data_IF_802370707642
#
_entry.id   IF_802370707642
#
_cell.length_a   1.000
_cell.length_b   1.000
_cell.length_c   1.000
_cell.angle_alpha   90.00
_cell.angle_beta   90.00
_cell.angle_gamma   90.00
#
_symmetry.space_group_name_H-M   'P 1'
#
loop_
_entity.id
_entity.type
_entity.pdbx_description
1 polymer ?
#
# COMPACT_ATOMS: atom_id res chain seq x y z
N UNK A 1 -24.30 -5.64 6.42
CA UNK A 1 -23.25 -4.88 6.68
C UNK A 1 -22.69 -4.54 5.91
N UNK A 2 -22.02 -3.59 5.95
CA UNK A 2 -20.92 -3.04 4.84
C UNK A 2 -19.92 -4.27 4.84
N UNK A 3 -19.82 -4.26 3.01
CA UNK A 3 -18.79 -5.08 2.76
C UNK A 3 -17.57 -5.02 2.94
N UNK A 4 -17.20 -5.37 4.34
CA UNK A 4 -15.97 -5.85 4.79
C UNK A 4 -14.98 -6.76 3.90
N UNK A 5 -13.74 -5.69 3.91
CA UNK A 5 -12.71 -6.70 2.33
C UNK A 5 -11.92 -7.52 3.75
N UNK A 6 -11.16 -6.73 4.56
CA UNK A 6 -10.09 -7.20 5.25
C UNK A 6 -10.51 -6.92 7.21
N UNK A 7 -10.36 -7.20 7.81
CA UNK A 7 -10.45 -6.98 9.20
C UNK A 7 -9.09 -7.76 10.24
N UNK A 8 -8.53 -6.98 10.67
CA UNK A 8 -7.63 -7.50 11.41
C UNK A 8 -7.99 -7.31 13.41
N UNK A 9 -8.56 -8.22 14.11
CA UNK A 9 -8.82 -8.19 15.27
C UNK A 9 -8.06 -8.66 16.58
N UNK A 10 -8.09 -7.78 17.55
CA UNK A 10 -7.34 -7.71 18.57
C UNK A 10 -5.77 -8.18 18.24
N UNK A 11 -5.05 -7.81 17.62
CA UNK A 11 -3.43 -7.48 17.08
C UNK A 11 -2.21 -7.11 17.90
N UNK A 12 -1.78 -8.19 18.67
CA UNK A 12 -1.05 -7.89 19.90
C UNK A 12 1.17 -8.22 18.70
N UNK A 13 1.45 -7.26 19.12
CA UNK A 13 2.89 -7.77 18.79
C UNK A 13 3.80 -6.87 19.84
N UNK A 14 4.89 -7.97 20.01
CA UNK A 14 5.92 -7.90 21.11
C UNK A 14 7.56 -7.35 20.10
N UNK A 15 8.32 -6.86 20.53
CA UNK A 15 9.73 -6.31 20.28
C UNK A 15 10.46 -6.76 21.61
N UNK A 16 10.82 -8.12 21.92
CA UNK A 16 11.49 -7.89 23.57
C UNK A 16 10.24 -7.64 24.43
N UNK A 17 10.73 -7.01 25.23
CA UNK A 17 10.05 -5.69 25.97
C UNK A 17 8.73 -4.58 26.04
N UNK A 18 9.12 -4.49 24.41
CA UNK A 18 8.77 -3.42 23.88
C UNK A 18 7.33 -4.01 23.62
N UNK A 19 6.18 -3.59 23.95
CA UNK A 19 4.69 -3.74 23.08
C UNK A 19 4.04 -2.78 21.95
N UNK A 20 4.73 -3.12 20.80
CA UNK A 20 4.49 -2.32 19.75
C UNK A 20 2.86 -2.48 19.31
N UNK A 21 2.20 -3.07 19.44
CA UNK A 21 0.23 -3.41 18.91
C UNK A 21 0.14 -3.68 20.42
N UNK A 22 -1.08 -3.26 21.12
CA UNK A 22 -1.88 -3.64 22.23
C UNK A 22 -3.51 -3.56 21.96
N UNK A 23 -3.87 -4.75 21.77
CA UNK A 23 -4.97 -4.58 21.04
C UNK A 23 -5.44 -4.21 20.11
N UNK A 24 -4.82 -4.23 18.89
CA UNK A 24 -5.39 -3.22 18.24
C UNK A 24 -6.34 -3.91 16.85
N UNK A 25 -7.71 -3.47 16.91
CA UNK A 25 -8.47 -4.01 15.87
C UNK A 25 -8.74 -2.63 14.71
N UNK A 26 -8.37 -3.14 13.48
CA UNK A 26 -8.38 -2.63 12.12
C UNK A 26 -9.36 -3.01 11.08
N UNK A 27 -10.43 -2.15 10.35
CA UNK A 27 -11.15 -2.79 9.34
C UNK A 27 -11.27 -2.02 8.33
N UNK A 28 -11.38 -2.78 6.97
CA UNK A 28 -10.93 -2.19 5.63
C UNK A 28 -12.06 -2.52 4.80
N UNK A 29 -13.03 -1.16 4.60
CA UNK A 29 -14.07 -2.12 3.50
C UNK A 29 -13.58 -2.11 2.54
N UNK A 30 -14.75 -2.70 1.35
CA UNK A 30 -14.51 -3.00 -0.35
C UNK A 30 -14.49 -1.31 -0.55
N UNK A 31 -13.69 -0.71 -1.55
CA UNK A 31 -13.55 0.26 -2.10
C UNK A 31 -13.92 1.69 -1.36
N UNK A 32 -12.59 1.28 0.08
CA UNK A 32 -12.52 2.44 0.67
C UNK A 32 -11.20 2.53 0.63
N UNK A 33 -10.66 3.94 0.79
CA UNK A 33 -9.04 4.79 0.88
C UNK A 33 -9.44 4.97 2.51
N UNK A 34 -9.11 4.25 3.05
CA UNK A 34 -8.81 4.31 4.77
C UNK A 34 -7.25 5.35 4.83
N UNK A 35 -7.41 6.13 5.70
CA UNK A 35 -5.99 7.17 6.08
C UNK A 35 -5.67 6.42 7.50
N UNK A 36 -4.52 5.95 7.72
CA UNK A 36 -3.72 5.65 9.16
C UNK A 36 -2.70 6.57 9.52
N UNK A 37 -3.64 7.02 10.80
CA UNK A 37 -2.71 8.56 11.38
C UNK A 37 -1.93 8.05 12.30
N UNK A 38 -0.92 8.79 13.01
CA UNK A 38 -0.23 8.34 13.99
C UNK A 38 1.13 8.94 14.22
N UNK A 39 1.24 9.78 15.38
CA UNK A 39 3.46 9.76 15.66
C UNK A 39 4.05 8.34 14.74
N UNK A 40 5.21 9.06 15.13
CA UNK A 40 6.39 8.08 14.97
C UNK A 40 6.26 7.07 16.36
N UNK A 41 6.89 5.81 15.87
CA UNK A 41 6.31 4.78 16.97
C UNK A 41 5.14 4.67 17.55
N UNK A 42 3.99 4.99 16.77
CA UNK A 42 2.32 4.74 17.43
C UNK A 42 2.21 3.41 16.84
N UNK A 43 2.83 2.48 15.88
CA UNK A 43 2.50 1.45 15.62
C UNK A 43 1.82 0.79 14.43
N UNK A 44 2.01 2.06 13.26
CA UNK A 44 1.44 1.66 12.30
C UNK A 44 2.30 0.78 11.00
N UNK A 45 3.59 1.21 11.09
CA UNK A 45 4.27 0.35 10.17
C UNK A 45 4.47 -1.14 10.55
N UNK A 46 4.48 -1.64 12.20
CA UNK A 46 4.09 -2.89 12.52
C UNK A 46 2.91 -3.64 11.79
N UNK A 47 1.89 -2.82 11.82
CA UNK A 47 0.28 -3.37 11.79
C UNK A 47 0.33 -3.74 10.38
N UNK A 48 0.94 -3.23 9.57
CA UNK A 48 0.66 -3.57 8.13
C UNK A 48 1.72 -4.10 7.74
N UNK A 49 2.90 -4.27 8.15
CA UNK A 49 3.75 -5.15 8.30
C UNK A 49 3.27 -6.63 8.58
N UNK A 50 2.58 -6.69 9.12
CA UNK A 50 1.52 -7.66 9.61
C UNK A 50 0.24 -8.27 8.79
N UNK A 51 -0.36 -7.24 8.15
CA UNK A 51 -1.28 -7.65 6.97
C UNK A 51 -0.64 -8.05 6.41
N UNK A 52 0.65 -7.42 5.45
CA UNK A 52 1.53 -7.74 4.41
C UNK A 52 1.91 -8.97 4.46
N UNK A 53 2.04 -9.72 5.88
CA UNK A 53 2.62 -10.92 6.02
C UNK A 53 4.36 -10.81 6.01
N UNK A 54 4.73 -9.74 5.93
CA UNK A 54 6.38 -9.39 6.42
C UNK A 54 6.67 -9.68 7.78
N UNK A 55 5.43 -9.88 8.80
CA UNK A 55 5.78 -9.92 10.17
C UNK A 55 4.47 -10.50 10.60
N UNK A 56 4.57 -11.59 11.52
CA UNK A 56 3.82 -12.43 12.02
C UNK A 56 3.27 -11.49 13.58
N UNK A 57 1.87 -11.94 13.72
CA UNK A 57 1.40 -10.87 15.01
C UNK A 57 1.94 -12.53 16.34
N UNK A 58 2.21 -11.49 17.46
CA UNK A 58 1.89 -12.61 18.64
C UNK A 58 0.62 -13.22 19.00
N UNK A 59 0.01 -12.59 19.11
CA UNK A 59 -1.91 -13.11 19.04
C UNK A 59 -2.56 -11.67 18.28
N UNK A 60 -3.77 -12.33 18.27
CA UNK A 60 -5.08 -11.89 17.21
C UNK A 60 -4.86 -12.58 16.17
N UNK A 61 -6.24 -12.10 15.22
CA UNK A 61 -6.85 -12.96 14.12
C UNK A 61 -6.77 -11.95 12.42
N UNK A 62 -6.79 -12.34 11.73
CA UNK A 62 -7.04 -11.46 10.50
C UNK A 62 -8.14 -12.58 9.57
N UNK A 63 -9.09 -11.70 9.40
CA UNK A 63 -10.34 -11.91 7.85
C UNK A 63 -9.87 -11.80 7.01
N UNK A 64 -10.78 -11.94 5.76
CA UNK A 64 -10.65 -11.58 4.59
C UNK A 64 -11.98 -12.23 3.94
N UNK A 65 -13.16 -11.22 3.29
CA UNK A 65 -14.01 -11.58 3.22
C UNK A 65 -14.69 -12.74 4.27
N UNK A 66 -14.33 -12.09 5.42
CA UNK A 66 -15.25 -12.76 6.71
C UNK A 66 -14.39 -14.02 6.74
N UNK A 67 -13.53 -14.47 6.51
CA UNK A 67 -12.44 -15.66 6.34
C UNK A 67 -11.46 -15.63 7.22
N UNK A 68 -11.46 -16.42 8.33
CA UNK A 68 -9.86 -15.76 9.19
C UNK A 68 -9.09 -16.86 8.17
N UNK A 69 -7.85 -16.05 8.07
CA UNK A 69 -6.95 -15.88 7.38
C UNK A 69 -5.28 -16.24 7.93
N UNK A 70 -4.64 -16.96 7.30
CA UNK A 70 -2.69 -16.55 8.48
C UNK A 70 -2.31 -16.21 7.16
N UNK A 71 -1.50 -14.87 7.39
CA UNK A 71 -0.29 -14.48 6.74
C UNK A 71 1.00 -14.59 7.20
N UNK A 72 1.59 -15.97 6.43
CA UNK A 72 2.72 -16.69 7.01
C UNK A 72 4.06 -16.25 6.22
N UNK A 73 3.66 -14.98 5.33
CA UNK A 73 5.03 -14.34 4.30
C UNK A 73 4.20 -13.42 3.49
N UNK A 74 5.10 -12.62 2.84
CA UNK A 74 4.39 -11.59 1.84
C UNK A 74 3.85 -12.20 0.63
N UNK A 75 4.17 -13.40 0.46
CA UNK A 75 3.57 -14.03 -1.05
C UNK A 75 1.70 -14.54 -0.57
N UNK A 76 1.48 -15.24 0.64
CA UNK A 76 0.79 -15.42 1.15
C UNK A 76 -0.16 -14.17 0.82
N UNK A 77 0.24 -13.28 1.12
CA UNK A 77 -0.78 -11.53 1.45
C UNK A 77 -1.09 -11.50 -0.12
N UNK A 78 -0.08 -11.27 -1.00
CA UNK A 78 0.05 -11.22 -2.50
C UNK A 78 -1.40 -12.01 -3.11
N UNK A 79 -0.73 -13.04 -3.11
CA UNK A 79 -2.21 -14.37 -3.25
C UNK A 79 -3.57 -14.32 -2.84
N UNK A 80 -3.69 -12.92 -1.93
CA UNK A 80 -4.53 -12.91 -1.42
C UNK A 80 -5.53 -11.36 -2.02
N UNK A 81 -4.29 -10.38 -2.81
CA UNK A 81 -4.84 -9.51 -3.42
C UNK A 81 -4.07 -8.31 -2.85
N UNK A 82 -3.26 -8.75 -1.68
CA UNK A 82 -2.81 -7.76 -0.82
C UNK A 82 -1.33 -7.25 -1.22
N UNK A 83 -1.24 -6.21 -2.00
CA UNK A 83 -0.42 -5.40 -2.57
C UNK A 83 0.52 -4.16 -1.40
N UNK A 84 1.87 -3.95 -1.33
CA UNK A 84 2.25 -3.20 -0.22
C UNK A 84 2.91 -2.02 -1.51
N UNK A 85 3.17 -1.05 -1.10
CA UNK A 85 4.36 -0.13 -2.02
C UNK A 85 5.21 0.10 -0.50
N UNK A 86 6.16 0.19 -0.12
CA UNK A 86 6.57 0.59 1.09
C UNK A 86 7.32 1.96 0.91
N UNK A 87 7.68 2.84 1.89
CA UNK A 87 8.57 4.16 1.66
C UNK A 87 9.77 4.18 0.98
N UNK A 88 10.40 3.34 1.23
CA UNK A 88 11.86 2.95 0.00
C UNK A 88 11.29 1.41 -0.89
N UNK A 89 10.37 2.56 -2.14
CA UNK A 89 9.64 1.57 -3.11
C UNK A 89 10.67 0.68 -3.48
N UNK A 90 9.79 -0.97 -3.29
CA UNK A 90 10.79 -1.62 -3.28
C UNK A 90 11.11 -1.99 -4.43
N UNK A 91 11.51 -1.44 -5.05
CA UNK A 91 12.16 -1.66 -6.82
C UNK A 91 14.09 -1.77 -6.92
N UNK A 92 14.30 -2.72 -7.26
CA UNK A 92 15.53 -3.45 -7.74
C UNK A 92 16.42 -2.38 -9.07
N UNK A 93 16.68 -1.59 -8.24
CA UNK A 93 17.59 0.08 -9.19
C UNK A 93 18.09 -0.94 -10.26
N UNK A 94 19.03 -1.98 -10.42
CA UNK A 94 19.91 -2.56 -11.57
C UNK A 94 18.79 -3.20 -12.73
N UNK A 95 17.69 -3.41 -12.64
CA UNK A 95 16.84 -4.19 -13.15
C UNK A 95 15.73 -2.85 -13.94
N UNK A 96 15.50 -3.14 -15.15
CA UNK A 96 14.44 -2.50 -15.72
C UNK A 96 13.21 -2.24 -15.22
N UNK A 97 12.49 -1.67 -15.72
CA UNK A 97 10.96 -1.23 -15.83
C UNK A 97 10.23 -2.66 -15.38
N UNK A 98 10.16 -2.74 -16.54
CA UNK A 98 9.71 -4.42 -16.97
C UNK A 98 9.86 -5.46 -16.20
N UNK A 99 11.06 -5.56 -15.94
CA UNK A 99 11.77 -6.78 -14.81
C UNK A 99 10.75 -6.18 -13.88
N UNK A 100 11.10 -4.71 -13.16
CA UNK A 100 11.00 -5.01 -11.76
C UNK A 100 8.67 -4.78 -11.57
N UNK A 101 7.92 -4.45 -12.76
CA UNK A 101 6.64 -4.23 -12.94
C UNK A 101 6.51 -6.36 -12.43
N UNK A 102 7.33 -6.78 -13.18
CA UNK A 102 6.92 -7.69 -13.44
C UNK A 102 7.90 -9.16 -12.62
N UNK A 103 8.68 -8.55 -11.54
CA UNK A 103 9.50 -9.54 -10.29
C UNK A 103 9.01 -10.30 -9.63
N UNK A 104 9.04 -11.84 -9.85
CA UNK A 104 8.63 -12.82 -9.49
C UNK A 104 7.21 -13.54 -9.72
N UNK A 105 6.64 -12.98 -10.86
CA UNK A 105 5.51 -13.03 -11.30
C UNK A 105 5.74 -12.50 -13.33
N UNK A 106 6.80 -12.96 -13.58
CA UNK A 106 7.38 -12.77 -14.92
C UNK A 106 6.47 -13.56 -15.86
N UNK A 107 5.30 -13.29 -17.09
CA UNK A 107 5.09 -14.23 -17.57
C UNK A 107 6.30 -14.67 -18.40
N UNK A 108 6.11 -16.07 -19.07
CA UNK A 108 7.03 -17.30 -19.71
C UNK A 108 6.38 -17.78 -21.06
N UNK A 109 7.24 -18.03 -21.91
CA UNK A 109 6.88 -18.49 -22.78
C UNK A 109 7.67 -19.65 -23.58
N UNK A 110 7.16 -21.34 -23.98
CA UNK A 110 7.87 -21.79 -24.32
C UNK A 110 7.24 -23.36 -24.15
N UNK A 111 7.71 -24.49 -23.97
CA UNK A 111 6.84 -25.59 -23.41
C UNK A 111 7.43 -25.70 -22.04
N UNK A 112 7.29 -26.33 -20.81
CA UNK A 112 7.33 -25.79 -19.30
C UNK A 112 8.67 -26.59 -18.98
N UNK A 113 9.56 -27.26 -19.76
CA UNK A 113 10.98 -27.49 -19.72
C UNK A 113 12.02 -26.63 -20.11
N UNK A 114 11.79 -25.48 -20.96
CA UNK A 114 12.49 -24.71 -21.81
C UNK A 114 11.80 -22.87 -21.51
N UNK A 115 11.04 -22.91 -20.38
CA UNK A 115 10.66 -21.50 -20.13
C UNK A 115 11.42 -20.45 -20.18
N UNK A 116 11.00 -19.40 -21.46
CA UNK A 116 11.47 -18.23 -21.32
C UNK A 116 11.24 -16.74 -20.79
N UNK A 117 11.41 -16.25 -20.45
CA UNK A 117 10.66 -14.84 -20.54
C UNK A 117 10.13 -13.95 -21.51
N UNK A 118 8.86 -14.09 -21.71
CA UNK A 118 7.82 -13.46 -22.78
C UNK A 118 8.31 -11.60 -22.53
N UNK A 119 9.30 -11.48 -22.82
CA UNK A 119 9.76 -10.22 -23.07
C UNK A 119 9.15 -9.21 -23.76
N UNK A 120 8.46 -9.50 -24.56
CA UNK A 120 7.56 -8.91 -25.59
C UNK A 120 6.14 -8.41 -24.69
N UNK A 121 5.57 -9.64 -23.89
CA UNK A 121 4.47 -8.87 -23.32
C UNK A 121 4.95 -8.00 -22.04
N UNK A 122 5.99 -8.51 -21.52
CA UNK A 122 6.25 -7.46 -20.45
C UNK A 122 6.78 -5.78 -20.83
N UNK A 123 7.24 -5.77 -22.05
CA UNK A 123 7.36 -4.41 -22.41
C UNK A 123 5.84 -3.88 -23.21
N UNK A 124 5.13 -4.17 -23.45
CA UNK A 124 4.04 -3.92 -24.24
C UNK A 124 2.95 -3.70 -23.10
N UNK A 125 2.72 -4.36 -21.91
CA UNK A 125 2.10 -4.60 -20.74
C UNK A 125 2.61 -3.24 -19.75
N UNK A 126 3.84 -2.99 -19.88
CA UNK A 126 4.55 -1.86 -19.36
C UNK A 126 4.37 -0.44 -19.57
N UNK A 127 4.41 -0.47 -21.19
CA UNK A 127 3.77 0.81 -21.89
C UNK A 127 2.81 1.01 -21.40
N UNK A 128 1.77 0.08 -21.43
CA UNK A 128 0.08 0.70 -20.96
C UNK A 128 0.06 0.85 -19.82
N UNK A 129 1.29 0.52 -18.63
CA UNK A 129 0.71 0.54 -16.80
C UNK A 129 1.58 1.90 -17.32
N UNK A 130 2.79 2.20 -17.38
CA UNK A 130 3.62 3.49 -17.82
C UNK A 130 2.25 4.97 -18.07
N UNK A 131 1.17 4.81 -18.70
CA UNK A 131 0.66 5.76 -19.64
C UNK A 131 -1.17 5.94 -18.86
N UNK A 132 -1.32 4.52 -17.78
CA UNK A 132 -1.98 4.87 -16.70
C UNK A 132 -1.47 5.35 -15.59
N UNK A 133 -0.52 5.97 -14.87
CA UNK A 133 -0.20 6.22 -13.59
C UNK A 133 0.45 7.45 -14.38
N UNK A 134 0.17 8.01 -15.33
CA UNK A 134 0.43 9.52 -15.47
C UNK A 134 1.60 9.75 -16.38
N UNK A 135 2.69 8.65 -16.59
CA UNK A 135 3.42 9.06 -17.18
C UNK A 135 3.99 9.40 -18.60
N UNK A 136 3.67 10.51 -19.02
CA UNK A 136 3.95 11.46 -20.45
C UNK A 136 5.08 11.00 -21.33
N UNK A 137 5.58 11.08 -20.52
CA UNK A 137 7.21 10.36 -21.09
C UNK A 137 7.60 9.33 -22.05
N UNK A 138 7.71 9.42 -23.01
CA UNK A 138 8.28 8.03 -23.89
C UNK A 138 9.17 7.42 -23.26
N UNK A 139 9.41 6.55 -22.03
CA UNK A 139 10.09 5.99 -21.34
C UNK A 139 10.40 4.36 -21.72
N UNK A 140 11.31 4.36 -22.71
CA UNK A 140 11.38 2.40 -22.52
C UNK A 140 11.38 1.85 -21.56
N UNK A 141 10.59 0.50 -21.92
CA UNK A 141 10.24 -0.14 -20.84
C UNK A 141 11.63 -1.13 -20.07
N UNK A 142 12.67 -1.10 -21.01
CA UNK A 142 14.35 -1.68 -20.49
C UNK A 142 14.75 -0.65 -20.03
N UNK A 143 14.53 0.47 -19.64
CA UNK A 143 15.13 0.86 -18.69
C UNK A 143 15.30 1.05 -17.49
N UNK A 144 16.68 0.79 -17.07
CA UNK A 144 16.65 0.89 -15.41
C UNK A 144 16.40 1.64 -14.76
N UNK A 145 15.81 1.47 -13.09
CA UNK A 145 15.23 2.30 -12.54
C UNK A 145 16.31 3.38 -11.83
N UNK A 146 17.42 2.96 -11.78
CA UNK A 146 18.19 3.63 -11.93
C UNK A 146 18.45 5.15 -12.22
N UNK A 147 17.87 5.04 -13.53
CA UNK A 147 17.56 6.11 -14.56
C UNK A 147 16.66 6.80 -14.45
N UNK A 148 15.81 6.52 -13.15
CA UNK A 148 14.13 7.57 -13.02
C UNK A 148 14.38 8.63 -11.76
N UNK A 149 13.53 9.70 -12.35
CA UNK A 149 13.46 10.10 -10.94
C UNK A 149 12.86 9.68 -9.57
N UNK A 150 12.82 10.18 -8.81
CA UNK A 150 11.83 9.75 -7.37
C UNK A 150 10.37 8.94 -8.15
N UNK A 151 9.76 10.28 -8.48
CA UNK A 151 8.26 10.31 -8.88
C UNK A 151 7.86 8.84 -10.36
N UNK A 152 8.98 9.08 -11.18
CA UNK A 152 9.04 8.06 -12.15
C UNK A 152 9.21 6.72 -11.41
N UNK A 153 10.08 6.49 -10.53
CA UNK A 153 10.16 5.18 -9.65
C UNK A 153 9.04 5.46 -8.46
N UNK A 154 8.21 6.05 -8.02
CA UNK A 154 6.88 5.92 -7.11
C UNK A 154 5.67 5.52 -8.53
N UNK A 155 6.08 6.36 -9.70
CA UNK A 155 5.21 5.87 -10.41
C UNK A 155 5.38 4.36 -10.98
N UNK A 156 6.07 3.52 -11.00
CA UNK A 156 6.58 2.63 -11.40
C UNK A 156 6.05 1.33 -10.29
N UNK A 157 6.22 1.68 -9.23
CA UNK A 157 5.78 0.80 -8.38
C UNK A 157 4.24 0.78 -7.86
N UNK A 158 3.61 1.91 -8.25
CA UNK A 158 1.98 1.96 -8.35
C UNK A 158 1.75 1.04 -9.29
N UNK A 159 1.87 1.06 -10.60
CA UNK A 159 1.69 0.53 -12.20
C UNK A 159 1.86 -1.06 -11.72
N UNK A 160 3.05 -1.28 -10.62
CA UNK A 160 3.18 -2.59 -10.66
C UNK A 160 1.77 -2.83 -9.46
N UNK A 161 1.22 -2.77 -8.33
CA UNK A 161 0.17 -2.78 -7.56
C UNK A 161 -1.30 -2.52 -8.28
N UNK A 162 -1.82 -2.17 -9.44
CA UNK A 162 -2.56 -1.96 -10.41
C UNK A 162 -2.43 -2.94 -11.26
N UNK A 163 -1.12 -3.63 -11.71
CA UNK A 163 -1.22 -4.57 -12.96
C UNK A 163 -1.82 -6.04 -12.54
N UNK A 164 -1.66 -6.11 -10.88
CA UNK A 164 -1.87 -7.90 -10.54
C UNK A 164 -3.26 -8.02 -9.67
N UNK A 165 -4.34 -7.06 -9.72
CA UNK A 165 -5.23 -6.88 -9.29
C UNK A 165 -5.80 -7.05 -7.91
N UNK A 166 -4.47 -6.56 -7.32
CA UNK A 166 -4.95 -6.10 -5.79
C UNK A 166 -6.31 -5.59 -5.46
N UNK A 167 -6.86 -6.26 -4.77
CA UNK A 167 -8.04 -5.70 -3.83
C UNK A 167 -7.66 -4.70 -2.65
N UNK A 168 -6.86 -4.64 -2.31
CA UNK A 168 -6.15 -3.94 -1.11
C UNK A 168 -5.18 -3.62 -1.27
N UNK A 169 -4.52 -1.77 -1.79
CA UNK A 169 -3.24 -1.71 -1.75
C UNK A 169 -2.79 -0.76 -0.68
N UNK A 170 -1.76 -1.23 -0.15
CA UNK A 170 -1.26 -0.27 0.75
C UNK A 170 -0.05 0.45 0.67
N UNK A 171 -0.13 1.75 0.91
CA UNK A 171 0.97 2.72 0.53
C UNK A 171 1.35 3.49 1.71
N UNK A 172 2.58 2.90 2.15
CA UNK A 172 3.38 3.45 3.29
C UNK A 172 4.50 4.52 2.83
N UNK A 173 3.81 5.80 2.84
CA UNK A 173 4.47 7.26 2.64
C UNK A 173 4.69 7.32 1.50
N UNK A 174 3.61 7.38 0.56
CA UNK A 174 4.25 6.92 -0.65
C UNK A 174 4.28 8.61 -0.94
N UNK A 175 4.27 9.59 -0.39
CA UNK A 175 4.33 11.23 -0.90
C UNK A 175 5.69 11.46 0.01
N UNK A 176 6.11 10.54 0.35
CA UNK A 176 7.58 11.42 1.14
C UNK A 176 8.61 11.51 0.02
N UNK A 177 9.52 12.41 0.12
CA UNK A 177 10.55 13.10 -0.11
C UNK A 177 10.13 13.22 -2.42
N UNK A 178 8.70 13.70 -2.22
CA UNK A 178 8.06 14.10 -3.52
C UNK A 178 8.04 15.07 -3.76
N UNK A 179 8.29 15.72 -5.00
CA UNK A 179 7.56 17.29 -5.21
C UNK A 179 6.11 17.34 -5.41
N UNK A 180 5.68 18.61 -5.28
CA UNK A 180 4.08 18.74 -5.34
C UNK A 180 3.60 18.23 -6.83
N UNK A 181 4.31 17.90 -7.88
CA UNK A 181 3.42 17.93 -8.85
C UNK A 181 3.38 16.11 -8.81
N UNK A 182 4.12 15.56 -8.45
CA UNK A 182 4.92 13.88 -8.03
C UNK A 182 3.61 13.31 -7.17
N UNK A 183 3.28 14.10 -6.02
CA UNK A 183 2.64 14.37 -4.92
C UNK A 183 1.11 13.97 -5.16
N UNK A 184 0.84 15.30 -6.53
CA UNK A 184 -0.72 15.22 -6.39
C UNK A 184 -0.63 13.92 -7.77
N UNK A 185 0.29 13.55 -8.38
CA UNK A 185 0.20 12.07 -9.27
C UNK A 185 0.17 10.96 -8.35
N UNK A 186 0.52 11.37 -7.44
CA UNK A 186 -0.21 10.08 -5.97
C UNK A 186 -0.99 10.00 -5.86
N UNK A 187 -1.61 11.32 -5.56
CA UNK A 187 -3.35 11.47 -4.65
C UNK A 187 -4.21 10.94 -5.41
N UNK A 188 -4.04 11.46 -6.78
CA UNK A 188 -4.93 10.87 -8.50
C UNK A 188 -4.61 9.74 -8.20
N UNK A 189 -3.99 9.05 -8.69
CA UNK A 189 -3.78 7.84 -8.36
C UNK A 189 -4.70 6.65 -7.20
N UNK A 190 -4.47 7.23 -6.28
CA UNK A 190 -5.08 6.68 -4.99
C UNK A 190 -6.46 6.57 -5.25
N UNK A 191 -7.09 8.04 -5.97
CA UNK A 191 -8.78 7.76 -6.03
C UNK A 191 -8.78 7.58 -7.42
N UNK A 192 -8.31 7.29 -8.21
CA UNK A 192 -8.49 6.11 -9.46
C UNK A 192 -8.53 4.84 -8.98
N UNK A 193 -7.28 3.99 -8.21
CA UNK A 193 -7.40 3.48 -7.62
C UNK A 193 -8.74 2.71 -7.31
N UNK A 194 -9.57 3.43 -6.37
CA UNK A 194 -10.61 2.93 -5.28
C UNK A 194 -11.65 3.35 -6.50
N UNK A 195 -11.86 4.49 -7.51
CA UNK A 195 -12.48 4.48 -8.50
C UNK A 195 -12.91 2.84 -9.39
N UNK A 196 -11.94 2.61 -9.85
CA UNK A 196 -11.53 1.15 -10.08
C UNK A 196 -11.73 0.09 -9.71
N UNK A 197 -12.24 0.25 -8.03
CA UNK A 197 -13.15 -1.06 -7.41
C UNK A 197 -11.55 -1.73 -6.20
N UNK A 198 -10.78 -1.03 -6.12
CA UNK A 198 -9.20 -1.47 -5.46
C UNK A 198 -9.78 -0.54 -3.99
N UNK A 199 -9.12 -1.17 -2.96
CA UNK A 199 -9.19 -0.63 -1.43
C UNK A 199 -8.31 -0.33 -1.14
N UNK A 200 -7.40 0.92 -0.19
CA UNK A 200 -6.61 1.46 -0.42
C UNK A 200 -6.67 1.57 1.60
N UNK A 201 -5.01 1.72 1.95
CA UNK A 201 -4.80 1.84 3.05
C UNK A 201 -3.74 2.89 2.70
N UNK A 202 -3.64 4.39 3.23
CA UNK A 202 -2.60 5.32 3.24
C UNK A 202 -2.49 5.88 4.40
N UNK A 203 -1.06 5.69 4.24
CA UNK A 203 -0.12 5.93 5.47
C UNK A 203 0.26 7.88 5.02
N UNK A 204 0.37 8.21 5.94
CA UNK A 204 1.27 9.88 5.22
C UNK A 204 2.06 10.69 6.81
N UNK A 205 2.92 11.00 6.76
CA UNK A 205 2.89 12.22 7.61
C UNK A 205 2.22 13.47 7.52
N UNK A 206 2.08 13.78 6.34
CA UNK A 206 1.88 14.58 6.07
C UNK A 206 0.02 14.54 5.97
N UNK A 207 -0.48 15.19 7.05
CA UNK A 207 -2.49 14.99 6.95
C UNK A 207 -3.24 15.74 6.12
N UNK A 208 -2.67 17.11 5.40
CA UNK A 208 -3.31 17.58 4.43
C UNK A 208 -3.33 16.53 2.59
N UNK A 209 -2.51 15.21 3.07
CA UNK A 209 -2.16 14.37 1.79
C UNK A 209 -3.45 13.75 2.07
N UNK A 210 -3.15 13.37 3.55
CA UNK A 210 -4.26 12.14 4.15
C UNK A 210 -6.15 13.10 3.56
N UNK A 211 -6.14 14.23 4.27
CA UNK A 211 -7.37 14.86 4.18
C UNK A 211 -7.85 15.12 2.22
N UNK A 212 -7.24 15.10 1.49
CA UNK A 212 -7.63 15.13 0.27
C UNK A 212 -7.93 13.64 -0.66
N UNK A 213 -7.86 12.59 0.15
CA UNK A 213 -7.90 11.35 -0.54
C UNK A 213 -8.80 10.26 0.26
N UNK A 214 -8.84 10.59 1.28
CA UNK A 214 -9.02 9.29 2.23
C UNK A 214 -10.72 9.62 2.55
N UNK A 215 -11.45 8.33 2.44
CA UNK A 215 -12.85 8.37 3.06
C UNK A 215 -13.29 8.23 4.49
N UNK A 216 -12.05 7.58 5.05
CA UNK A 216 -12.05 7.43 6.69
C UNK A 216 -10.93 8.06 7.30
N UNK A 217 -10.45 8.24 8.48
CA UNK A 217 -9.36 7.74 8.89
C UNK A 217 -9.27 7.63 10.12
N UNK A 218 -8.14 6.71 10.44
CA UNK A 218 -8.08 5.98 11.79
C UNK A 218 -6.88 6.50 12.81
N UNK A 219 -6.96 6.50 13.93
CA UNK A 219 -5.83 7.18 14.28
C UNK A 219 -5.27 6.12 15.37
N UNK A 220 -3.45 5.85 15.59
CA UNK A 220 -2.72 5.02 16.12
C UNK A 220 -1.95 6.01 17.23
N UNK A 221 -1.97 5.45 18.88
CA UNK A 221 -0.99 6.46 19.59
C UNK A 221 -0.62 5.11 20.55
N UNK A 222 1.29 5.15 20.53
CA UNK A 222 1.36 4.28 21.54
C UNK A 222 1.48 2.81 21.34
N UNK A 223 1.11 2.38 20.21
CA UNK A 223 0.52 0.82 20.10
C UNK A 223 -0.64 0.57 19.85
N UNK A 224 -2.10 1.68 20.01
CA UNK A 224 -3.21 1.12 20.34
C UNK A 224 -4.13 1.94 19.40
N UNK A 225 -5.50 1.50 18.85
CA UNK A 225 -6.20 2.57 17.80
C UNK A 225 -6.78 3.28 19.27
N UNK A 226 -6.67 4.70 18.77
CA UNK A 226 -7.53 5.53 19.64
C UNK A 226 -8.48 6.25 18.89
N UNK A 227 -9.19 6.46 18.10
CA UNK A 227 -9.81 6.91 17.16
C UNK A 227 -9.92 6.10 15.90
N UNK A 228 -11.36 6.12 15.12
CA UNK A 228 -11.44 5.50 14.24
C UNK A 228 -13.01 6.41 13.70
N UNK A 229 -13.63 5.70 12.33
CA UNK A 229 -15.06 6.30 11.76
C UNK A 229 -15.23 7.99 11.77
N UNK A 230 -13.41 8.46 11.69
CA UNK A 230 -13.47 9.65 11.30
C UNK A 230 -14.13 10.51 9.85
N UNK A 231 -14.96 10.69 9.66
CA UNK A 231 -15.31 11.16 8.40
C UNK A 231 -14.66 12.59 8.04
N UNK A 232 -13.11 12.82 7.07
CA UNK A 232 -12.23 14.08 6.73
C UNK A 232 -13.16 15.69 6.43
N UNK A 233 -14.56 14.92 6.15
CA UNK A 233 -15.19 16.34 5.44
C UNK A 233 -16.14 16.87 6.59
N UNK A 234 -15.84 16.14 8.07
CA UNK A 234 -16.69 16.12 9.06
C UNK A 234 -15.90 16.82 10.71
N UNK A 235 -14.49 16.66 9.80
CA UNK A 235 -13.56 17.19 10.80
C UNK A 235 -12.40 18.23 10.25
N UNK A 236 -11.78 18.52 11.16
CA UNK A 236 -10.64 19.64 11.05
C UNK A 236 -9.29 18.87 11.18
N UNK A 237 -8.18 19.72 10.42
CA UNK A 237 -7.02 18.88 10.53
C UNK A 237 -6.39 19.36 11.76
N UNK A 238 -6.75 20.32 12.52
CA UNK A 238 -6.65 20.22 13.88
C UNK A 238 -6.87 19.42 14.94
N UNK A 239 -8.51 18.68 14.96
CA UNK A 239 -8.62 18.21 15.56
C UNK A 239 -8.19 16.47 15.73
N UNK A 240 -8.19 16.94 14.44
CA UNK A 240 -7.38 14.98 13.98
C UNK A 240 -6.03 14.94 14.89
N UNK A 241 -5.32 16.59 14.72
CA UNK A 241 -3.73 16.86 15.28
C UNK A 241 -4.08 16.00 16.36
N UNK A 242 -5.12 16.80 17.64
CA UNK A 242 -5.34 16.41 19.00
C UNK A 242 -5.65 15.19 19.24
N UNK A 243 -5.76 14.75 18.70
CA UNK A 243 -5.82 13.16 18.65
C UNK A 243 -4.69 12.40 18.70
N UNK A 244 -4.12 12.72 17.64
CA UNK A 244 -2.41 11.85 17.30
C UNK A 244 -1.65 12.55 18.57
N UNK A 245 -1.59 13.82 18.94
CA UNK A 245 -0.63 14.33 20.15
C UNK A 245 -1.34 13.65 21.16
N UNK A 246 -2.56 13.66 21.36
CA UNK A 246 -3.46 13.40 22.45
C UNK A 246 -3.45 14.69 24.02
N UNK A 247 -3.74 15.57 23.26
CA UNK A 247 -4.13 17.04 24.02
C UNK A 247 -5.65 17.54 23.61
#
# INVERSE_FOLDING_TARGET
MADELVRMERINKYFGRVQALNDVTLSVRKNEIVGLLGDNGAGKSTLIKILSGALRPDSGEIYMHGAKVKMRNTTDAIARGIETIYQDSALVVELSIARNLFLGREPVKGPALLDRLDQNTMNAVTRQLLKKVGITKDIPPTTPISALSGGERQAVAIARAMHFESELIILDEPTNNLGVEETQGVLRFVRSARDSGHSCIFIAHNIYHVFQVVDRIVVMRRGKKVADEIDPKQTTIEAVERIITGM
#
